data_IF_933617775275
#
_entry.id   IF_933617775275
#
_cell.length_a   1.000
_cell.length_b   1.000
_cell.length_c   1.000
_cell.angle_alpha   90.00
_cell.angle_beta   90.00
_cell.angle_gamma   90.00
#
_symmetry.space_group_name_H-M   'P 1'
#
loop_
_entity.id
_entity.type
_entity.pdbx_description
1 polymer ?
#
# COMPACT_ATOMS: atom_id res chain seq x y z
N UNK A 1 0.91 -16.37 -6.20
CA UNK A 1 0.12 -15.80 -7.39
C UNK A 1 0.46 -15.04 -8.28
N UNK A 2 0.61 -15.31 -9.20
CA UNK A 2 1.69 -13.61 -9.92
C UNK A 2 1.29 -12.82 -10.09
N UNK A 3 1.94 -11.65 -9.22
CA UNK A 3 1.88 -10.38 -9.05
C UNK A 3 1.61 -9.13 -9.85
N UNK A 4 0.88 -8.64 -10.85
CA UNK A 4 0.76 -7.52 -11.74
C UNK A 4 0.32 -6.56 -10.74
N UNK A 5 1.17 -4.98 -11.52
CA UNK A 5 2.10 -5.07 -12.99
C UNK A 5 3.19 -5.58 -12.14
N UNK A 6 3.89 -6.08 -11.04
CA UNK A 6 5.29 -6.02 -11.20
C UNK A 6 5.64 -6.88 -11.91
N UNK A 7 5.34 -8.15 -12.11
CA UNK A 7 5.83 -9.74 -13.26
C UNK A 7 5.70 -8.82 -14.32
N UNK A 8 5.05 -8.37 -14.53
CA UNK A 8 5.10 -7.29 -15.86
C UNK A 8 6.33 -6.77 -16.70
N UNK A 9 6.73 -5.91 -15.38
CA UNK A 9 7.18 -4.77 -15.54
C UNK A 9 8.99 -5.40 -15.38
N UNK A 10 9.08 -6.18 -14.67
CA UNK A 10 10.24 -6.97 -14.79
C UNK A 10 10.46 -8.14 -16.07
N UNK A 11 9.54 -8.54 -16.64
CA UNK A 11 9.33 -9.45 -17.78
C UNK A 11 10.14 -8.48 -18.94
N UNK A 12 9.42 -7.43 -18.94
CA UNK A 12 9.80 -5.95 -19.86
C UNK A 12 11.29 -5.89 -19.78
N UNK A 13 11.50 -5.66 -18.88
CA UNK A 13 12.83 -5.05 -17.71
C UNK A 13 14.28 -6.12 -18.47
N UNK A 14 14.04 -7.20 -18.34
CA UNK A 14 15.11 -8.70 -18.31
C UNK A 14 14.79 -8.42 -20.27
N UNK A 15 13.93 -8.82 -20.87
CA UNK A 15 13.79 -8.64 -22.10
C UNK A 15 14.71 -7.56 -22.90
N UNK A 16 14.27 -6.38 -22.72
CA UNK A 16 14.95 -5.19 -23.38
C UNK A 16 16.77 -5.13 -22.64
N UNK A 17 16.91 -5.47 -21.67
CA UNK A 17 18.54 -5.81 -21.07
C UNK A 17 18.93 -6.94 -22.17
N UNK A 18 18.54 -7.84 -22.47
CA UNK A 18 19.01 -8.72 -23.68
C UNK A 18 18.83 -8.48 -24.93
N UNK A 19 18.12 -7.75 -25.34
CA UNK A 19 18.08 -7.00 -26.72
C UNK A 19 16.74 -7.83 -27.64
N UNK A 20 16.00 -8.26 -26.59
CA UNK A 20 14.95 -8.92 -27.36
C UNK A 20 13.61 -8.07 -27.52
N UNK A 21 12.84 -8.42 -29.16
CA UNK A 21 11.77 -7.32 -29.16
C UNK A 21 10.50 -8.43 -28.66
N UNK A 22 9.75 -7.93 -28.48
CA UNK A 22 8.17 -8.77 -27.40
C UNK A 22 7.70 -10.07 -28.78
N UNK A 23 8.35 -10.12 -30.01
CA UNK A 23 7.96 -11.06 -31.25
C UNK A 23 9.07 -12.19 -30.93
N UNK A 24 10.39 -11.95 -30.34
CA UNK A 24 11.49 -12.67 -30.31
C UNK A 24 10.83 -13.29 -28.64
N UNK A 25 10.84 -12.75 -27.83
CA UNK A 25 10.15 -13.33 -26.78
C UNK A 25 8.92 -14.32 -26.84
N UNK A 26 8.10 -13.47 -28.05
CA UNK A 26 6.64 -14.29 -27.29
C UNK A 26 7.08 -15.38 -28.25
N UNK A 27 8.12 -16.05 -29.15
CA UNK A 27 8.13 -16.97 -30.42
C UNK A 27 6.91 -17.73 -30.84
N UNK A 28 7.00 -18.92 -30.52
CA UNK A 28 5.51 -19.61 -31.16
C UNK A 28 4.58 -19.67 -30.15
N UNK A 29 4.60 -19.73 -29.18
CA UNK A 29 3.66 -20.15 -27.89
C UNK A 29 3.15 -18.81 -27.62
N UNK A 30 3.28 -17.77 -27.58
CA UNK A 30 2.41 -16.45 -27.13
C UNK A 30 2.68 -15.29 -28.78
N UNK A 31 1.95 -14.37 -28.56
CA UNK A 31 1.47 -13.51 -29.52
C UNK A 31 2.50 -12.40 -29.07
N UNK A 32 2.74 -11.39 -29.74
CA UNK A 32 3.66 -10.21 -29.19
C UNK A 32 2.76 -9.52 -28.45
N UNK A 33 0.97 -9.42 -28.84
CA UNK A 33 0.28 -8.94 -28.27
C UNK A 33 0.09 -9.09 -26.85
N UNK A 34 0.15 -10.34 -26.80
CA UNK A 34 -0.24 -10.86 -25.33
C UNK A 34 0.86 -10.53 -24.48
N UNK A 35 2.25 -10.77 -24.67
CA UNK A 35 3.23 -9.95 -24.26
C UNK A 35 3.32 -8.89 -24.26
N UNK A 36 2.79 -7.98 -24.66
CA UNK A 36 2.81 -6.49 -24.40
C UNK A 36 1.89 -6.22 -23.50
N UNK A 37 0.28 -6.69 -23.03
CA UNK A 37 -0.47 -7.04 -22.19
C UNK A 37 0.10 -7.68 -20.86
N UNK A 38 0.83 -8.69 -20.86
CA UNK A 38 1.96 -9.14 -20.17
C UNK A 38 2.70 -7.78 -19.10
N UNK A 39 3.61 -7.39 -20.15
CA UNK A 39 4.29 -6.02 -19.74
C UNK A 39 3.34 -4.97 -19.32
N UNK A 40 2.62 -4.69 -19.93
CA UNK A 40 1.89 -3.62 -19.15
C UNK A 40 0.88 -3.93 -17.79
N UNK A 41 1.01 -4.73 -17.24
CA UNK A 41 0.08 -5.57 -16.47
C UNK A 41 -1.37 -5.78 -16.33
N UNK A 42 -1.70 -5.07 -17.61
CA UNK A 42 -3.11 -5.52 -18.09
C UNK A 42 -3.81 -7.01 -18.21
N UNK A 43 -2.99 -7.70 -18.45
CA UNK A 43 -3.15 -9.32 -17.99
C UNK A 43 -2.16 -10.59 -17.03
N UNK A 44 -2.51 -11.19 -16.01
CA UNK A 44 -1.55 -11.95 -15.54
C UNK A 44 -1.23 -13.16 -16.56
N UNK A 45 0.11 -13.60 -16.60
CA UNK A 45 0.04 -15.37 -17.00
C UNK A 45 -0.12 -16.01 -16.13
N UNK A 46 -0.40 -17.41 -16.47
CA UNK A 46 -0.30 -18.60 -15.45
C UNK A 46 1.15 -19.00 -15.09
N UNK A 47 1.35 -19.79 -14.37
CA UNK A 47 2.47 -20.85 -13.95
C UNK A 47 3.29 -21.38 -15.32
N UNK A 48 2.58 -22.00 -16.34
CA UNK A 48 3.32 -22.32 -17.08
C UNK A 48 3.91 -21.20 -18.28
N UNK A 49 2.85 -19.96 -18.37
CA UNK A 49 3.59 -19.17 -19.22
C UNK A 49 4.89 -17.71 -18.66
N UNK A 50 4.18 -18.11 -17.68
CA UNK A 50 5.58 -17.41 -16.09
C UNK A 50 7.19 -17.99 -17.03
N UNK A 51 6.93 -19.65 -16.32
CA UNK A 51 8.30 -20.63 -16.81
C UNK A 51 8.48 -20.68 -18.33
N UNK A 52 7.37 -20.66 -18.87
CA UNK A 52 7.71 -20.29 -20.53
C UNK A 52 8.96 -19.03 -20.55
N UNK A 53 8.41 -17.38 -19.82
CA UNK A 53 9.27 -16.68 -20.13
C UNK A 53 10.73 -16.23 -19.82
N UNK A 54 10.15 -17.24 -18.05
CA UNK A 54 11.88 -17.43 -17.46
C UNK A 54 12.69 -18.11 -18.44
N UNK A 55 12.63 -20.06 -18.66
CA UNK A 55 13.36 -20.03 -19.68
C UNK A 55 13.25 -19.51 -20.89
N UNK A 56 13.20 -18.60 -21.32
CA UNK A 56 13.60 -18.07 -22.98
C UNK A 56 14.32 -16.84 -22.46
N UNK A 57 14.05 -15.84 -21.51
CA UNK A 57 14.99 -15.14 -20.78
C UNK A 57 16.42 -15.75 -20.15
N UNK A 58 16.33 -16.91 -19.63
CA UNK A 58 17.34 -17.96 -19.33
C UNK A 58 17.72 -17.27 -18.13
N UNK A 59 16.70 -17.13 -16.99
CA UNK A 59 16.75 -16.69 -15.41
C UNK A 59 15.53 -17.61 -14.88
N UNK A 60 16.12 -17.94 -13.33
CA UNK A 60 15.27 -18.78 -12.76
C UNK A 60 13.85 -17.87 -12.63
N UNK A 61 12.97 -18.74 -12.20
CA UNK A 61 11.31 -17.58 -12.40
C UNK A 61 11.00 -17.03 -11.43
N UNK A 62 12.21 -17.08 -10.22
CA UNK A 62 11.84 -16.03 -9.00
C UNK A 62 12.53 -14.53 -9.55
N UNK A 63 13.41 -14.86 -10.69
CA UNK A 63 13.98 -13.34 -10.88
C UNK A 63 12.78 -12.74 -12.23
N UNK A 64 11.44 -13.29 -12.53
CA UNK A 64 10.58 -12.56 -12.91
C UNK A 64 9.46 -11.82 -11.79
N UNK A 65 9.65 -13.25 -10.56
CA UNK A 65 8.89 -12.83 -9.27
C UNK A 65 9.37 -11.30 -8.35
N UNK A 66 10.61 -11.58 -8.20
CA UNK A 66 11.24 -9.98 -7.42
C UNK A 66 11.41 -9.15 -8.19
N UNK A 67 11.26 -8.15 -7.65
CA UNK A 67 11.56 -6.96 -7.99
C UNK A 67 12.67 -6.29 -8.64
N UNK A 68 13.10 -5.79 -9.75
CA UNK A 68 14.22 -5.69 -10.19
C UNK A 68 15.45 -4.36 -9.26
N UNK A 69 16.20 -4.26 -9.43
CA UNK A 69 17.11 -3.31 -8.62
C UNK A 69 17.11 -1.89 -9.00
N UNK A 70 16.41 -1.48 -10.07
CA UNK A 70 15.59 -0.43 -10.20
C UNK A 70 14.41 -0.15 -10.12
N UNK A 71 13.50 -0.82 -9.24
CA UNK A 71 12.16 -1.22 -8.79
C UNK A 71 12.43 -1.07 -7.54
N UNK A 72 13.34 -1.77 -6.86
CA UNK A 72 13.81 -1.88 -5.46
C UNK A 72 14.59 -0.08 -5.07
N UNK A 73 15.09 0.24 -5.65
CA UNK A 73 15.21 1.56 -5.84
C UNK A 73 14.51 2.61 -6.11
N UNK A 74 13.53 2.41 -6.92
CA UNK A 74 12.30 3.22 -6.48
C UNK A 74 11.81 2.85 -5.29
N UNK A 75 11.02 1.78 -4.88
CA UNK A 75 10.40 1.50 -3.82
C UNK A 75 11.07 2.20 -2.28
N UNK A 76 12.26 2.02 -2.21
CA UNK A 76 13.39 2.53 -1.73
C UNK A 76 12.97 3.97 -0.92
N UNK A 77 13.58 4.49 -2.52
CA UNK A 77 13.01 6.45 -2.37
C UNK A 77 12.11 6.80 -2.53
N UNK A 78 11.14 5.97 -2.44
CA UNK A 78 9.45 6.28 -1.88
C UNK A 78 9.50 6.06 -0.20
N UNK A 79 9.88 5.16 0.03
CA UNK A 79 9.50 4.44 1.50
C UNK A 79 10.33 5.90 1.77
N UNK A 80 11.45 6.17 1.71
CA UNK A 80 12.48 7.44 2.47
C UNK A 80 11.91 8.78 2.33
N UNK A 81 11.17 9.08 1.11
CA UNK A 81 10.16 10.04 0.96
C UNK A 81 8.92 10.09 2.35
N UNK A 82 8.13 9.11 1.98
CA UNK A 82 6.96 9.03 3.08
C UNK A 82 7.38 9.22 4.54
N UNK A 83 8.89 8.54 4.95
CA UNK A 83 9.14 8.63 5.91
C UNK A 83 9.61 10.42 6.45
N UNK A 84 10.06 10.71 5.30
CA UNK A 84 10.76 12.29 5.56
C UNK A 84 9.64 13.07 5.93
N UNK A 85 8.56 12.80 5.02
CA UNK A 85 7.44 13.68 5.40
C UNK A 85 6.78 13.44 6.59
N UNK A 86 6.07 12.11 6.75
CA UNK A 86 5.69 11.86 8.30
C UNK A 86 6.71 12.38 9.50
N UNK A 87 8.01 12.33 9.53
CA UNK A 87 9.00 13.12 10.24
C UNK A 87 8.75 14.69 10.35
N UNK A 88 8.37 15.43 9.10
CA UNK A 88 8.16 16.74 9.02
C UNK A 88 6.50 17.03 9.97
N UNK A 89 5.51 16.10 9.43
CA UNK A 89 4.28 16.17 10.38
C UNK A 89 4.62 15.77 11.66
N UNK A 90 5.34 15.28 11.94
CA UNK A 90 5.58 15.04 13.75
C UNK A 90 6.50 16.58 14.07
N UNK A 91 7.28 16.93 13.67
CA UNK A 91 7.91 18.17 13.95
C UNK A 91 6.79 19.37 14.28
N UNK A 92 5.88 19.28 12.66
CA UNK A 92 4.78 20.44 12.92
C UNK A 92 3.80 20.08 13.86
N UNK A 93 3.33 18.95 14.40
CA UNK A 93 2.92 18.85 15.58
C UNK A 93 3.08 19.12 16.92
N UNK A 94 4.91 18.91 16.90
CA UNK A 94 5.52 19.49 18.23
C UNK A 94 5.49 20.46 18.34
N UNK A 95 5.70 21.18 17.39
CA UNK A 95 5.59 22.72 17.39
C UNK A 95 3.78 23.38 17.18
N UNK A 96 3.02 22.77 17.62
CA UNK A 96 1.76 22.98 17.71
C UNK A 96 1.05 23.15 16.28
N UNK A 97 1.44 23.78 15.15
CA UNK A 97 1.63 23.83 14.05
C UNK A 97 0.53 22.52 13.41
N UNK A 98 -0.50 22.08 13.95
CA UNK A 98 -1.58 20.85 14.24
C UNK A 98 -2.35 20.68 12.74
N UNK A 99 -2.97 21.97 11.82
CA UNK A 99 -3.28 22.46 11.00
C UNK A 99 -2.52 21.39 9.44
N UNK A 100 -1.18 22.06 9.80
CA UNK A 100 -0.19 22.10 8.55
C UNK A 100 0.33 20.53 8.59
N UNK A 101 0.85 19.58 9.78
CA UNK A 101 0.37 18.56 10.16
C UNK A 101 -0.26 17.94 9.53
N UNK A 102 -1.80 18.17 10.12
CA UNK A 102 -2.61 16.94 9.21
C UNK A 102 -2.74 17.50 7.91
N UNK A 103 -2.13 18.21 7.02
CA UNK A 103 -2.15 18.53 5.81
C UNK A 103 -1.19 17.49 4.76
N UNK A 104 0.50 17.87 5.67
CA UNK A 104 0.76 16.49 5.38
C UNK A 104 1.15 15.06 5.10
N UNK A 105 -0.14 14.70 6.12
CA UNK A 105 -0.40 13.70 6.46
C UNK A 105 -1.45 12.84 5.47
N UNK A 106 -2.71 14.47 5.11
CA UNK A 106 -3.08 14.10 4.23
C UNK A 106 -2.29 13.68 2.93
N UNK A 107 -1.43 14.31 2.70
CA UNK A 107 -1.02 13.80 1.37
C UNK A 107 -0.39 12.67 1.23
N UNK A 108 -0.02 12.02 2.51
CA UNK A 108 0.59 10.57 2.54
C UNK A 108 -0.22 9.86 2.26
N UNK A 109 -1.76 10.00 3.51
CA UNK A 109 -2.64 8.79 2.89
C UNK A 109 -3.33 8.98 1.76
N UNK A 110 -3.62 10.07 0.74
CA UNK A 110 -4.00 9.98 -0.63
C UNK A 110 -2.86 9.50 -1.35
N UNK A 111 -1.63 8.64 -1.43
CA UNK A 111 -1.06 8.30 -1.74
C UNK A 111 -1.48 6.81 -2.59
N UNK A 112 -1.27 6.33 -3.47
CA UNK A 112 -1.68 4.96 -3.45
C UNK A 112 -0.43 3.77 -2.74
N UNK A 113 -0.47 3.40 -1.57
CA UNK A 113 0.38 2.84 -1.62
C UNK A 113 0.40 1.16 -2.52
N UNK A 114 1.41 0.59 -2.32
CA UNK A 114 1.27 -1.20 -2.47
C UNK A 114 1.76 -1.48 -0.79
N UNK A 115 1.31 -3.03 -0.35
CA UNK A 115 1.63 -3.72 0.55
C UNK A 115 2.96 -3.57 1.15
N UNK A 116 3.97 -2.89 0.02
CA UNK A 116 5.70 -2.59 0.47
C UNK A 116 5.38 -1.29 1.48
N UNK A 117 4.54 -0.32 1.15
CA UNK A 117 4.62 0.77 2.35
C UNK A 117 3.14 0.98 3.21
N UNK A 118 2.60 -0.36 3.30
CA UNK A 118 1.11 -0.20 4.18
C UNK A 118 1.73 -0.10 5.49
N UNK A 119 2.59 -0.53 5.91
CA UNK A 119 3.33 0.07 7.91
C UNK A 119 3.59 1.40 7.96
N UNK A 120 4.02 2.11 6.89
CA UNK A 120 4.04 3.58 7.12
C UNK A 120 3.11 4.57 6.99
N UNK A 121 1.93 4.15 5.78
CA UNK A 121 0.44 4.52 5.62
C UNK A 121 -0.10 4.68 6.65
N UNK A 122 0.17 3.17 7.50
CA UNK A 122 -0.84 3.09 8.96
C UNK A 122 -0.78 3.77 9.93
N UNK A 123 0.61 3.95 10.17
CA UNK A 123 1.03 5.16 10.92
C UNK A 123 0.74 6.62 10.63
N UNK A 124 1.01 6.74 9.00
CA UNK A 124 0.78 8.00 8.71
C UNK A 124 -0.85 8.88 8.99
N UNK A 125 -1.93 7.67 8.92
CA UNK A 125 -3.46 7.98 9.34
C UNK A 125 -3.54 7.42 10.63
N UNK A 126 -2.73 7.07 11.65
CA UNK A 126 -3.32 7.09 12.96
C UNK A 126 -2.72 8.17 13.16
N UNK A 127 -1.73 8.82 12.94
CA UNK A 127 -1.08 10.33 13.98
C UNK A 127 -2.02 11.05 12.76
N UNK A 128 -2.43 10.89 11.96
CA UNK A 128 -3.64 11.79 11.14
C UNK A 128 -4.84 11.66 12.21
N UNK A 129 -5.32 10.70 12.37
CA UNK A 129 -6.74 10.71 12.86
C UNK A 129 -6.05 11.05 14.61
N UNK A 130 -4.96 11.19 14.86
CA UNK A 130 -4.54 11.67 16.31
C UNK A 130 -4.98 13.10 16.39
N UNK A 131 -4.12 13.63 15.20
CA UNK A 131 -4.33 15.32 14.85
C UNK A 131 -5.88 16.10 14.71
N UNK A 132 -6.70 14.94 14.26
CA UNK A 132 -7.66 15.86 14.08
C UNK A 132 -8.38 15.65 15.09
N UNK A 133 -8.68 14.43 15.89
CA UNK A 133 -8.99 14.66 16.88
C UNK A 133 -8.49 16.16 18.02
N UNK A 134 -7.62 16.30 18.16
CA UNK A 134 -6.98 17.38 19.04
C UNK A 134 -7.71 18.76 17.97
N UNK A 135 -7.67 18.60 16.83
CA UNK A 135 -8.16 20.01 15.63
C UNK A 135 -9.60 19.44 16.35
N UNK A 136 -10.48 18.74 16.94
CA UNK A 136 -11.78 18.60 17.09
C UNK A 136 -12.63 18.27 15.70
N UNK A 137 -12.03 17.96 14.89
CA UNK A 137 -12.42 17.83 13.19
C UNK A 137 -13.07 15.73 13.46
N UNK A 138 -13.72 15.87 14.15
CA UNK A 138 -14.76 14.30 14.64
C UNK A 138 -14.94 13.95 13.28
N UNK A 139 -15.60 14.31 12.41
CA UNK A 139 -16.11 14.07 10.99
C UNK A 139 -14.83 13.17 10.29
N UNK A 140 -14.20 14.20 9.65
CA UNK A 140 -12.80 13.59 9.37
C UNK A 140 -11.83 12.42 10.10
N UNK A 141 -11.77 12.41 11.43
CA UNK A 141 -11.38 11.52 12.71
C UNK A 141 -12.36 10.04 12.09
N UNK A 142 -12.85 10.33 12.10
CA UNK A 142 -13.78 9.22 11.80
C UNK A 142 -14.05 8.24 10.75
N UNK A 143 -13.59 9.48 9.18
CA UNK A 143 -13.47 8.65 8.10
C UNK A 143 -11.71 8.08 7.92
N UNK A 144 -11.10 8.94 8.70
CA UNK A 144 -9.70 7.96 8.74
C UNK A 144 -9.79 6.45 9.70
N UNK A 145 -10.45 6.72 10.81
CA UNK A 145 -10.05 5.96 11.44
C UNK A 145 -11.01 4.46 11.43
N UNK A 146 -12.17 5.21 10.60
CA UNK A 146 -13.07 3.55 9.57
C UNK A 146 -12.35 2.94 8.38
N UNK A 147 -11.63 3.73 7.60
CA UNK A 147 -10.19 2.98 7.02
C UNK A 147 -9.47 2.32 7.13
N UNK A 148 -8.75 2.92 8.45
CA UNK A 148 -7.53 1.98 9.32
C UNK A 148 -8.53 0.87 9.78
N UNK A 149 -9.67 0.72 10.25
CA UNK A 149 -10.22 -0.51 10.55
C UNK A 149 -10.10 -1.27 9.64
N UNK A 150 -10.44 -0.93 8.51
CA UNK A 150 -10.07 -1.80 6.95
C UNK A 150 -9.11 -2.49 6.62
N UNK A 151 -7.79 -1.86 6.95
CA UNK A 151 -6.43 -1.90 6.50
C UNK A 151 -5.99 -3.53 6.95
N UNK A 152 -5.42 -4.50 5.91
CA UNK A 152 -5.44 -5.64 6.43
C UNK A 152 -4.04 -5.70 7.39
N UNK A 153 -3.21 -4.76 7.97
CA UNK A 153 -2.82 -4.56 8.36
C UNK A 153 -3.91 -4.37 10.30
N UNK A 154 -4.86 -3.42 10.26
CA UNK A 154 -5.79 -4.12 11.25
C UNK A 154 -6.31 -5.26 11.29
N UNK A 155 -6.64 -5.80 10.48
CA UNK A 155 -7.59 -7.19 10.43
C UNK A 155 -6.37 -8.31 10.99
N UNK A 156 -5.31 -7.90 10.75
CA UNK A 156 -4.51 -9.35 10.85
C UNK A 156 -3.55 -9.01 12.29
N UNK A 157 -3.78 -8.02 12.78
CA UNK A 157 -2.69 -7.61 13.68
C UNK A 157 -4.02 -7.24 15.32
N UNK A 158 -4.38 -8.14 15.96
CA UNK A 158 -5.41 -8.39 16.96
C UNK A 158 -5.16 -7.08 18.11
N UNK A 159 -3.92 -6.26 18.53
CA UNK A 159 -4.10 -5.34 18.81
C UNK A 159 -3.71 -3.86 18.38
N UNK A 160 -3.94 -3.97 16.69
CA UNK A 160 -3.66 -2.77 16.11
C UNK A 160 -5.64 -2.54 15.97
N UNK A 161 -6.13 -3.54 15.69
CA UNK A 161 -8.06 -3.92 15.85
C UNK A 161 -8.15 -3.25 16.96
N UNK A 162 -8.00 -3.62 18.29
CA UNK A 162 -8.12 -3.22 18.99
C UNK A 162 -8.07 -2.41 19.32
N UNK A 163 -6.82 -0.71 19.17
CA UNK A 163 -6.75 -0.02 19.22
C UNK A 163 -7.26 1.07 18.46
N UNK A 164 -7.55 1.00 16.83
CA UNK A 164 -8.35 1.23 16.40
C UNK A 164 -9.72 1.51 16.55
N UNK A 165 -10.49 0.06 16.89
CA UNK A 165 -11.97 0.17 17.07
C UNK A 165 -12.12 0.80 18.40
N UNK A 166 -11.05 0.69 19.43
CA UNK A 166 -11.22 1.51 20.80
C UNK A 166 -11.24 2.79 20.14
N UNK A 167 -10.82 3.77 19.71
CA UNK A 167 -10.34 5.25 19.09
C UNK A 167 -11.97 5.20 18.29
N UNK A 168 -12.22 4.89 17.35
CA UNK A 168 -13.43 4.57 17.01
C UNK A 168 -14.62 4.47 18.02
N UNK A 169 -14.83 3.89 18.93
CA UNK A 169 -15.82 4.18 19.84
C UNK A 169 -15.94 4.99 20.58
N UNK A 170 -14.14 5.79 21.38
CA UNK A 170 -14.03 7.32 21.53
C UNK A 170 -14.86 8.26 20.73
N UNK A 171 -14.37 8.07 19.28
CA UNK A 171 -14.72 9.18 18.39
C UNK A 171 -16.38 9.16 18.25
N UNK A 172 -16.90 8.42 18.09
CA UNK A 172 -18.39 8.09 17.58
C UNK A 172 -18.99 8.22 19.25
N UNK A 173 -18.75 8.61 20.18
CA UNK A 173 -19.33 8.43 21.65
C UNK A 173 -19.23 10.38 21.66
N UNK A 174 -18.03 11.29 21.20
CA UNK A 174 -17.97 12.52 21.26
C UNK A 174 -19.62 12.84 20.03
N UNK A 175 -19.40 12.22 19.03
CA UNK A 175 -20.79 12.83 18.30
C UNK A 175 -21.76 12.26 18.41
N UNK A 176 -22.32 11.63 19.96
CA UNK A 176 -23.39 11.15 20.18
C UNK A 176 -24.08 9.68 19.73
N UNK A 177 -22.81 9.34 18.80
CA UNK A 177 -23.17 8.14 18.28
C UNK A 177 -23.50 6.93 19.45
N UNK A 178 -23.91 6.83 20.38
CA UNK A 178 -23.74 5.67 21.40
C UNK A 178 -23.80 4.50 21.00
N UNK A 179 -24.71 4.13 20.55
CA UNK A 179 -25.10 2.50 20.23
C UNK A 179 -24.19 2.05 19.38
N UNK A 180 -23.30 2.94 18.34
CA UNK A 180 -22.23 2.69 17.33
C UNK A 180 -20.98 2.35 18.14
N UNK A 181 -20.74 3.81 19.15
CA UNK A 181 -19.63 3.24 20.30
C UNK A 181 -19.45 2.00 21.09
N UNK A 182 -20.64 1.71 21.53
CA UNK A 182 -20.18 0.69 22.23
C UNK A 182 -20.51 -0.87 21.00
N UNK A 183 -20.79 -0.95 20.16
CA UNK A 183 -20.77 -2.05 19.45
C UNK A 183 -18.92 -1.87 19.06
N UNK A 184 -18.22 -0.60 18.71
CA UNK A 184 -16.82 -0.40 18.68
C UNK A 184 -16.14 -0.59 19.72
N UNK A 185 -16.30 -0.43 21.07
CA UNK A 185 -16.49 -1.13 22.07
C UNK A 185 -16.03 -2.65 22.42
N UNK A 186 -17.12 -3.17 22.35
CA UNK A 186 -17.08 -4.99 22.18
C UNK A 186 -16.42 -5.51 21.25
N UNK A 187 -16.03 -4.97 19.88
CA UNK A 187 -15.51 -5.69 19.08
C UNK A 187 -14.04 -4.96 19.41
N UNK A 188 -13.64 -4.00 20.10
CA UNK A 188 -12.09 -4.04 20.44
C UNK A 188 -11.70 -4.84 21.71
N UNK A 189 -12.72 -5.26 22.61
CA UNK A 189 -12.69 -6.74 23.39
C UNK A 189 -12.51 -8.20 22.58
N UNK A 190 -13.02 -8.12 21.76
CA UNK A 190 -13.17 -9.39 21.16
C UNK A 190 -12.30 -9.84 20.26
N UNK A 191 -11.01 -8.79 19.71
CA UNK A 191 -10.16 -9.26 18.78
C UNK A 191 -9.04 -9.90 19.29
#
# INVERSE_FOLDING_TARGET
>A
MIEQPAFGRRLRQLRVQRGLSQSELAGDEVSASYVSRVESGQRSPNDLIAAFFARRLDVPLEALASPGPQEEGELRSRRLDIAGRLLEARALRKDGELADAAGVLRGICAEAGGHAEEDVLWEAAWDLADILRELGNAAEEHTVLTDLSQATLSQETPRLAARVATALSRNLHRQGRLGEAVRAAEHAVSV
#
